data_IF_779619878035
#
_entry.id   IF_779619878035
#
_cell.length_a   1.000
_cell.length_b   1.000
_cell.length_c   1.000
_cell.angle_alpha   90.00
_cell.angle_beta   90.00
_cell.angle_gamma   90.00
#
_symmetry.space_group_name_H-M   'P 1'
#
loop_
_entity.id
_entity.type
_entity.pdbx_description
1 polymer ?
#
# COMPACT_ATOMS: atom_id res chain seq x y z
N UNK A 1 -26.13 -8.22 0.77
CA UNK A 1 -26.69 -8.84 -0.23
C UNK A 1 -27.58 -8.02 -1.38
N UNK A 2 -28.28 -7.61 -1.20
CA UNK A 2 -29.38 -7.09 -2.01
C UNK A 2 -28.49 -5.55 -2.93
N UNK A 3 -27.85 -4.70 -2.21
CA UNK A 3 -27.08 -3.99 -2.40
C UNK A 3 -26.10 -4.49 -3.59
N UNK A 4 -25.45 -5.39 -3.65
CA UNK A 4 -24.25 -5.97 -4.13
C UNK A 4 -24.94 -6.45 -5.52
N UNK A 5 -26.33 -6.67 -5.80
CA UNK A 5 -27.24 -7.34 -7.12
C UNK A 5 -27.43 -5.94 -7.44
N UNK A 6 -27.31 -4.97 -7.09
CA UNK A 6 -28.20 -4.13 -7.95
C UNK A 6 -26.69 -3.19 -8.19
N UNK A 7 -25.63 -3.43 -8.15
CA UNK A 7 -24.25 -2.60 -8.72
C UNK A 7 -24.24 -3.19 -10.01
N UNK A 8 -23.50 -2.22 -11.09
CA UNK A 8 -22.48 -2.72 -12.28
C UNK A 8 -22.21 -4.07 -12.69
N UNK A 9 -22.31 -4.12 -13.49
CA UNK A 9 -20.95 -5.10 -14.03
C UNK A 9 -19.50 -4.91 -13.34
N UNK A 10 -19.20 -6.38 -12.55
CA UNK A 10 -18.40 -6.41 -12.22
C UNK A 10 -17.92 -5.67 -10.83
N UNK A 11 -18.76 -6.38 -9.66
CA UNK A 11 -18.71 -5.28 -8.89
C UNK A 11 -17.49 -5.07 -8.02
N UNK A 12 -16.69 -4.20 -7.74
CA UNK A 12 -15.53 -4.74 -6.14
C UNK A 12 -16.30 -3.90 -4.97
N UNK A 13 -16.14 -4.30 -3.93
CA UNK A 13 -16.29 -4.24 -2.79
C UNK A 13 -15.40 -3.90 -2.00
N UNK A 14 -15.26 -3.01 -1.06
CA UNK A 14 -14.13 -2.63 -0.05
C UNK A 14 -15.31 -2.41 1.26
N UNK A 15 -14.92 -3.70 2.14
CA UNK A 15 -15.40 -3.54 3.36
C UNK A 15 -14.32 -3.40 4.20
N UNK A 16 -14.33 -2.11 4.64
CA UNK A 16 -12.98 -1.91 5.78
C UNK A 16 -13.47 -1.55 7.22
N UNK A 17 -14.28 -2.18 7.66
CA UNK A 17 -14.50 -1.78 8.83
C UNK A 17 -13.96 -2.68 10.03
N UNK A 18 -13.42 -3.00 11.24
CA UNK A 18 -12.41 -3.05 11.73
C UNK A 18 -13.54 -3.93 13.30
N UNK A 19 -13.22 -4.61 13.99
CA UNK A 19 -12.41 -5.61 13.53
C UNK A 19 -13.40 -6.73 12.39
N UNK A 20 -14.46 -6.54 12.83
CA UNK A 20 -15.34 -7.17 11.43
C UNK A 20 -15.74 -6.16 10.61
N UNK A 21 -15.75 -7.10 9.22
CA UNK A 21 -15.88 -6.29 8.18
C UNK A 21 -17.36 -5.83 7.41
N UNK A 22 -18.03 -4.49 6.90
CA UNK A 22 -19.34 -4.60 6.58
C UNK A 22 -19.94 -5.52 5.98
N UNK A 23 -19.42 -6.74 5.29
CA UNK A 23 -19.39 -8.05 5.21
C UNK A 23 -18.47 -8.86 4.97
N UNK A 24 -18.81 -9.94 5.03
CA UNK A 24 -18.10 -11.24 5.08
C UNK A 24 -17.49 -11.37 3.63
N UNK A 25 -16.38 -11.83 3.16
CA UNK A 25 -16.00 -11.85 1.49
C UNK A 25 -16.70 -12.66 0.81
N UNK A 26 -16.72 -14.12 1.68
CA UNK A 26 -17.28 -14.98 1.18
C UNK A 26 -19.02 -14.51 0.62
N UNK A 27 -19.68 -13.91 1.35
CA UNK A 27 -20.86 -13.54 1.30
C UNK A 27 -21.15 -12.42 0.17
N UNK A 28 -20.18 -11.54 0.44
CA UNK A 28 -20.04 -10.55 -0.78
C UNK A 28 -19.91 -11.44 -2.15
N UNK A 29 -18.99 -12.04 -2.59
CA UNK A 29 -18.54 -13.03 -3.75
C UNK A 29 -19.98 -13.37 -3.96
N UNK A 30 -21.03 -14.44 -2.57
CA UNK A 30 -21.35 -15.13 -3.25
C UNK A 30 -22.60 -14.06 -3.60
N UNK A 31 -23.05 -13.02 -3.56
CA UNK A 31 -23.70 -12.00 -3.48
C UNK A 31 -23.61 -11.45 -5.30
N UNK A 32 -22.32 -11.65 -5.45
CA UNK A 32 -22.20 -11.43 -7.08
C UNK A 32 -20.70 -10.39 -6.95
N UNK A 33 -20.44 -10.09 -6.35
CA UNK A 33 -18.84 -9.51 -5.95
C UNK A 33 -17.48 -10.10 -6.78
N UNK A 34 -17.09 -8.99 -8.13
CA UNK A 34 -15.96 -9.82 -8.45
C UNK A 34 -14.45 -9.71 -8.11
N UNK A 35 -14.58 -8.83 -6.68
CA UNK A 35 -13.25 -8.72 -6.08
C UNK A 35 -13.86 -7.68 -4.72
N UNK A 36 -13.11 -8.64 -3.25
CA UNK A 36 -13.68 -7.81 -2.51
C UNK A 36 -12.10 -7.80 -2.04
N UNK A 37 -12.43 -6.52 -0.95
CA UNK A 37 -11.12 -6.80 0.06
C UNK A 37 -11.75 -5.73 1.41
N UNK A 38 -10.70 -6.03 2.22
CA UNK A 38 -10.81 -6.10 3.54
C UNK A 38 -10.15 -5.15 4.28
N UNK A 39 -10.57 -4.32 5.10
CA UNK A 39 -9.26 -3.42 6.51
C UNK A 39 -8.56 -4.39 7.08
N UNK A 40 -8.59 -5.13 7.47
CA UNK A 40 -7.90 -6.23 8.59
C UNK A 40 -6.86 -7.53 7.74
N UNK A 41 -6.15 -7.86 8.49
CA UNK A 41 -5.22 -9.14 7.73
C UNK A 41 -6.19 -9.75 8.07
N UNK A 42 -6.14 -11.09 7.57
CA UNK A 42 -6.86 -12.00 8.08
C UNK A 42 -7.76 -12.92 6.82
N UNK A 43 -8.42 -11.56 5.29
CA UNK A 43 -8.78 -12.42 3.64
C UNK A 43 -7.51 -12.01 2.85
N UNK A 44 -8.25 -12.45 1.77
CA UNK A 44 -7.75 -11.59 0.37
C UNK A 44 -7.26 -10.69 0.45
N UNK A 45 -6.66 -9.76 -0.62
CA UNK A 45 -6.78 -8.39 -0.79
C UNK A 45 -7.11 -7.36 0.89
N UNK A 46 -6.31 -7.67 1.52
CA UNK A 46 -6.50 -6.89 2.81
C UNK A 46 -5.59 -5.85 2.60
N UNK A 47 -6.18 -4.61 2.82
CA UNK A 47 -5.34 -3.54 2.53
C UNK A 47 -5.32 -2.68 4.59
N UNK A 48 -4.23 -3.83 5.30
CA UNK A 48 -3.80 -2.58 6.52
C UNK A 48 -3.14 -1.50 6.05
N UNK A 49 -3.29 -0.26 6.86
CA UNK A 49 -2.50 0.55 7.18
C UNK A 49 -1.26 0.31 7.16
N UNK A 50 -0.55 -0.80 7.64
CA UNK A 50 0.87 -1.75 8.29
C UNK A 50 1.42 -1.41 6.89
N UNK A 51 0.47 -1.60 5.55
CA UNK A 51 1.43 -1.35 4.66
C UNK A 51 1.93 -0.52 3.48
N UNK A 52 1.64 0.59 4.19
CA UNK A 52 1.97 2.19 3.40
C UNK A 52 2.26 2.88 4.77
N UNK A 53 1.82 3.02 5.92
CA UNK A 53 2.15 3.83 7.16
C UNK A 53 3.46 3.80 7.46
N UNK A 54 4.52 2.24 7.20
CA UNK A 54 5.91 2.77 7.60
C UNK A 54 6.88 3.11 6.31
N UNK A 55 6.43 3.08 5.24
CA UNK A 55 7.19 3.78 4.24
C UNK A 55 6.68 5.27 4.06
N UNK A 56 5.67 5.53 4.68
CA UNK A 56 5.24 7.13 4.35
C UNK A 56 5.70 7.93 5.57
N UNK A 57 5.60 7.73 7.01
CA UNK A 57 6.57 7.97 7.86
C UNK A 57 8.14 8.05 7.55
N UNK A 58 8.77 6.81 6.95
CA UNK A 58 10.10 6.95 6.59
C UNK A 58 10.60 7.90 5.82
N UNK A 59 9.98 8.12 4.40
CA UNK A 59 9.96 8.93 3.42
C UNK A 59 9.91 10.44 3.59
N UNK A 60 8.72 10.73 4.67
CA UNK A 60 8.65 12.48 5.48
C UNK A 60 10.02 12.75 6.18
N UNK A 61 10.18 11.61 7.07
CA UNK A 61 11.31 11.84 7.96
C UNK A 61 12.55 11.95 7.22
N UNK A 62 12.90 11.13 6.12
CA UNK A 62 14.06 11.02 5.12
C UNK A 62 14.89 12.52 4.72
N UNK A 63 13.45 12.78 4.06
CA UNK A 63 13.70 14.25 3.51
C UNK A 63 13.20 15.89 4.30
N UNK A 64 13.14 15.50 5.63
CA UNK A 64 12.75 16.35 6.88
C UNK A 64 11.19 17.58 6.04
N UNK A 65 10.52 16.65 5.68
CA UNK A 65 8.79 17.13 5.24
C UNK A 65 8.27 18.07 6.41
N UNK A 66 7.44 19.00 6.48
CA UNK A 66 7.08 20.18 7.25
C UNK A 66 5.71 19.82 7.50
N UNK A 67 4.90 19.32 6.25
CA UNK A 67 3.44 18.67 5.90
C UNK A 67 3.28 17.34 5.24
N UNK A 68 2.35 16.75 5.63
CA UNK A 68 1.56 15.37 4.33
C UNK A 68 0.61 15.88 3.86
N UNK A 69 0.46 15.98 2.79
CA UNK A 69 -0.70 16.27 1.85
C UNK A 69 -1.10 14.89 0.92
N UNK A 70 -2.55 15.24 0.13
CA UNK A 70 -3.22 14.32 -0.93
C UNK A 70 -2.00 14.31 -1.61
N UNK A 71 -1.21 14.64 -2.61
CA UNK A 71 -0.75 14.83 -3.48
C UNK A 71 0.85 13.56 -2.72
N UNK A 72 1.47 13.52 -1.81
CA UNK A 72 2.05 12.48 -1.34
C UNK A 72 1.03 11.22 -0.84
N UNK A 73 0.44 11.53 -0.25
CA UNK A 73 -0.73 9.63 -0.42
C UNK A 73 -1.15 9.53 -1.25
N UNK A 74 -1.12 10.35 -2.30
CA UNK A 74 -1.47 9.45 -4.12
C UNK A 74 -0.12 8.55 -4.62
N UNK A 75 0.91 9.41 -4.02
CA UNK A 75 2.62 8.87 -4.60
C UNK A 75 2.50 7.58 -3.65
N UNK A 76 2.09 7.60 -2.81
CA UNK A 76 2.22 6.23 -1.62
C UNK A 76 1.37 5.32 -2.50
N UNK A 77 0.38 5.63 -2.80
CA UNK A 77 -0.91 4.44 -3.20
C UNK A 77 -0.34 3.92 -4.49
N UNK A 78 -0.09 4.83 -5.26
CA UNK A 78 0.54 4.38 -6.73
C UNK A 78 2.14 3.46 -5.94
N UNK A 79 2.40 3.93 -5.71
CA UNK A 79 3.62 3.08 -5.66
C UNK A 79 3.71 1.60 -5.18
N UNK A 80 2.18 1.70 -4.34
CA UNK A 80 2.03 0.43 -3.39
C UNK A 80 1.49 -0.28 -4.69
N UNK A 81 0.45 -0.09 -5.26
CA UNK A 81 -0.12 -0.57 -6.21
C UNK A 81 1.05 -1.04 -7.75
N UNK A 82 1.99 -0.36 -7.43
CA UNK A 82 3.20 -0.89 -8.08
C UNK A 82 4.12 -1.87 -8.12
N UNK A 83 3.98 -2.37 -6.81
CA UNK A 83 4.58 -3.29 -5.98
C UNK A 83 3.71 -4.74 -5.71
N UNK A 84 3.01 -4.61 -6.51
CA UNK A 84 1.42 -5.97 -6.81
C UNK A 84 2.58 -6.53 -8.20
N UNK A 85 2.89 -8.22 -8.16
CA UNK A 85 3.33 -8.53 -8.92
C UNK A 85 2.36 -8.92 -10.29
N UNK A 86 2.05 -8.06 -11.50
CA UNK A 86 1.54 -8.39 -12.66
C UNK A 86 1.09 -9.80 -12.81
N UNK A 87 2.09 -10.67 -12.81
CA UNK A 87 1.80 -12.10 -13.11
C UNK A 87 0.81 -12.72 -12.11
N UNK A 88 0.57 -12.18 -11.05
CA UNK A 88 -0.33 -12.79 -10.05
C UNK A 88 -1.88 -11.92 -10.50
N UNK A 89 -1.75 -10.57 -10.81
CA UNK A 89 -2.86 -9.77 -10.81
C UNK A 89 -3.99 -10.78 -11.23
N UNK A 90 -4.83 -10.54 -10.04
CA UNK A 90 -6.19 -11.37 -9.93
C UNK A 90 -7.27 -10.81 -8.91
N UNK A 91 -8.50 -11.52 -9.02
CA UNK A 91 -9.90 -10.65 -8.38
C UNK A 91 -9.50 -11.11 -6.97
N UNK A 92 -8.72 -12.15 -6.41
CA UNK A 92 -8.20 -12.05 -4.87
C UNK A 92 -6.77 -11.94 -4.84
N UNK A 93 -6.12 -10.94 -5.57
CA UNK A 93 -4.88 -10.84 -5.68
C UNK A 93 -4.66 -9.32 -6.25
N UNK A 94 -5.03 -8.48 -5.63
CA UNK A 94 -5.11 -6.64 -5.91
C UNK A 94 -4.17 -6.13 -5.17
N UNK A 95 -3.76 -6.81 -3.89
CA UNK A 95 -3.27 -5.97 -2.94
C UNK A 95 -1.56 -6.68 -2.78
N UNK A 96 -0.46 -6.44 -2.50
CA UNK A 96 0.61 -7.17 -1.99
C UNK A 96 0.61 -7.95 -0.96
N UNK A 97 1.70 -8.55 -0.75
CA UNK A 97 1.73 -9.32 0.61
C UNK A 97 1.77 -8.58 1.75
N UNK A 98 1.70 -8.76 3.25
CA UNK A 98 1.67 -7.68 4.06
C UNK A 98 3.09 -7.82 4.53
N UNK A 99 3.64 -8.95 4.22
CA UNK A 99 5.50 -8.98 4.47
C UNK A 99 5.93 -9.00 3.10
N UNK A 100 5.45 -8.31 2.06
CA UNK A 100 6.04 -8.05 0.87
C UNK A 100 7.75 -6.93 1.32
N UNK A 101 8.50 -7.16 1.03
CA UNK A 101 9.86 -6.54 1.50
C UNK A 101 9.77 -4.83 0.64
N UNK A 102 9.03 -5.01 -0.75
CA UNK A 102 9.35 -3.68 -1.20
C UNK A 102 8.80 -2.46 -1.00
N UNK A 103 7.40 -3.01 -0.44
CA UNK A 103 6.44 -2.11 -0.18
C UNK A 103 6.77 -0.89 0.74
N UNK A 104 7.60 -1.41 2.05
CA UNK A 104 7.96 0.09 2.93
C UNK A 104 8.90 0.67 1.82
N UNK A 105 9.98 0.45 1.04
CA UNK A 105 10.55 1.03 0.39
C UNK A 105 10.12 1.87 -0.46
N UNK A 106 9.74 1.40 -1.19
CA UNK A 106 9.15 1.95 -2.60
C UNK A 106 8.18 2.90 -2.15
N UNK A 107 7.08 3.10 -1.64
CA UNK A 107 6.68 4.07 -0.45
C UNK A 107 7.14 4.85 -0.31
N UNK A 108 8.25 4.88 0.80
CA UNK A 108 8.99 5.47 1.18
C UNK A 108 9.55 6.75 0.23
N UNK A 109 10.30 6.18 -0.89
CA UNK A 109 10.57 7.10 -2.07
C UNK A 109 9.83 7.59 -2.30
N UNK A 110 8.67 7.37 -2.76
CA UNK A 110 7.39 7.93 -3.55
C UNK A 110 7.46 8.96 -2.78
N UNK A 111 7.26 8.84 -1.31
CA UNK A 111 6.49 10.03 -0.59
C UNK A 111 7.66 11.26 -0.77
N UNK A 112 8.75 10.61 -0.20
CA UNK A 112 9.89 11.48 0.16
C UNK A 112 10.02 12.35 -1.28
N UNK A 113 10.54 11.76 -2.58
CA UNK A 113 10.54 12.92 -3.72
C UNK A 113 8.95 13.43 -3.83
N UNK A 114 7.98 12.98 -3.84
CA UNK A 114 7.02 13.65 -3.55
C UNK A 114 6.91 15.29 -2.91
N UNK A 115 7.15 14.96 -1.66
CA UNK A 115 7.53 15.63 -0.35
C UNK A 115 8.48 16.89 -1.36
N UNK A 116 9.94 16.59 -2.02
CA UNK A 116 10.54 17.27 -2.68
C UNK A 116 10.04 18.20 -3.82
N UNK A 117 9.54 17.68 -4.59
CA UNK A 117 8.99 17.83 -5.70
C UNK A 117 7.78 19.29 -5.27
N UNK A 118 6.97 19.05 -4.55
CA UNK A 118 5.82 20.20 -3.83
C UNK A 118 6.94 21.13 -2.91
N UNK A 119 8.52 20.98 -2.46
CA UNK A 119 8.79 22.01 -2.15
C UNK A 119 8.85 21.67 -0.23
N UNK A 120 7.69 21.02 0.22
CA UNK A 120 7.71 20.47 1.53
C UNK A 120 9.07 20.16 2.55
N UNK A 121 10.37 19.91 1.67
CA UNK A 121 10.99 19.09 2.43
C UNK A 121 12.35 19.97 2.50
N UNK A 122 13.08 19.78 3.57
CA UNK A 122 14.06 20.88 4.30
C UNK A 122 15.05 20.16 3.72
N UNK A 123 15.03 18.89 3.49
CA UNK A 123 16.34 17.77 2.93
C UNK A 123 16.16 17.38 1.36
N UNK A 124 17.25 17.94 0.75
CA UNK A 124 17.06 17.45 -0.98
C UNK A 124 17.81 15.92 -0.96
N UNK A 125 17.29 14.98 -1.14
CA UNK A 125 17.68 13.43 -1.69
C UNK A 125 17.52 13.02 -2.75
N UNK A 126 18.40 12.85 -3.64
CA UNK A 126 18.48 12.52 -5.12
C UNK A 126 17.26 10.81 -5.08
N UNK A 127 16.70 10.77 -6.19
CA UNK A 127 15.96 9.61 -6.53
C UNK A 127 16.69 8.58 -6.47
N UNK A 128 15.80 7.26 -6.12
CA UNK A 128 16.57 5.97 -4.92
C UNK A 128 17.47 6.31 -3.93
N UNK A 129 17.89 7.02 -3.71
CA UNK A 129 18.89 7.25 -2.17
C UNK A 129 17.98 6.66 -1.25
N UNK A 130 16.73 6.99 -1.11
CA UNK A 130 15.55 6.55 0.43
C UNK A 130 15.31 5.45 -0.09
N UNK A 131 15.12 4.84 -1.33
CA UNK A 131 14.92 3.42 -1.48
C UNK A 131 16.37 2.37 -0.52
N UNK A 132 17.48 2.84 -1.43
CA UNK A 132 18.35 2.09 -1.01
C UNK A 132 19.09 2.04 0.43
N UNK A 133 18.80 3.34 0.87
CA UNK A 133 19.11 3.58 2.16
C UNK A 133 18.31 2.69 3.54
N UNK A 134 17.06 2.62 2.98
CA UNK A 134 16.17 1.53 3.65
C UNK A 134 15.82 0.62 4.01
N UNK A 135 16.21 -0.45 2.01
CA UNK A 135 16.64 -1.23 2.12
C UNK A 135 17.80 -2.43 3.05
N UNK A 136 18.92 -1.14 2.92
CA UNK A 136 20.49 -1.75 3.25
C UNK A 136 19.78 -1.61 4.78
N UNK A 137 19.19 -0.90 5.39
CA UNK A 137 19.19 -0.92 7.11
C UNK A 137 18.10 -2.00 7.30
N UNK A 138 17.12 -2.56 6.64
CA UNK A 138 16.28 -3.23 6.89
C UNK A 138 16.81 -4.21 6.29
N UNK A 139 17.32 -5.19 5.17
CA UNK A 139 17.70 -6.01 4.76
C UNK A 139 19.33 -6.47 4.74
N UNK A 140 20.51 -5.52 4.32
CA UNK A 140 21.76 -5.44 4.64
C UNK A 140 22.47 -6.28 5.15
N UNK A 141 22.16 -6.53 6.49
CA UNK A 141 22.98 -7.15 7.40
C UNK A 141 22.43 -8.51 7.23
N UNK A 142 21.17 -9.33 6.88
CA UNK A 142 21.00 -10.45 6.23
C UNK A 142 21.70 -11.05 5.14
N UNK A 143 22.23 -10.17 4.30
CA UNK A 143 23.18 -11.15 3.46
C UNK A 143 24.23 -11.40 3.46
N UNK A 144 24.89 -10.87 4.62
CA UNK A 144 26.33 -11.41 5.41
C UNK A 144 26.60 -12.66 6.35
N UNK A 145 25.51 -13.35 6.52
CA UNK A 145 25.54 -14.03 7.14
C UNK A 145 25.45 -15.90 6.72
N UNK A 146 25.76 -16.37 5.33
CA UNK A 146 26.00 -17.39 5.09
C UNK A 146 27.57 -17.75 5.05
#
# INVERSE_FOLDING_TARGET
MEFIKRMSGDPVILAMALPDPEILPEEAIAAGAAIVATGGPGFQNAMPNTLSSPGIMRGLLDVRATVLNHNMLLAAARALADVVDRRRLGPGKIMPDIFCDEAAPRVAEAVGQAAIAEGFATRAVPKGEIYNNLWQSLYGEQIMRF
#
